data_IF_157385118636
#
_entry.id   IF_157385118636
#
_cell.length_a   1.000
_cell.length_b   1.000
_cell.length_c   1.000
_cell.angle_alpha   90.00
_cell.angle_beta   90.00
_cell.angle_gamma   90.00
#
_symmetry.space_group_name_H-M   'P 1'
#
loop_
_entity.id
_entity.type
_entity.pdbx_description
1 polymer ?
#
# COMPACT_ATOMS: atom_id res chain seq x y z
N UNK A 1 0.90 17.79 -10.41
CA UNK A 1 2.07 17.76 -10.54
C UNK A 1 3.55 17.45 -9.80
N UNK A 2 3.96 18.28 -9.01
CA UNK A 2 4.44 18.31 -7.57
C UNK A 2 4.05 17.62 -6.64
N UNK A 3 2.95 18.03 -6.33
CA UNK A 3 1.89 17.79 -5.28
C UNK A 3 1.40 15.81 -5.40
N UNK A 4 1.63 15.21 -6.69
CA UNK A 4 1.65 14.23 -6.98
C UNK A 4 2.57 13.37 -7.13
N UNK A 5 3.46 13.94 -7.00
CA UNK A 5 5.30 13.11 -6.42
C UNK A 5 5.18 13.01 -5.16
N UNK A 6 5.14 14.00 -4.46
CA UNK A 6 5.25 14.41 -2.71
C UNK A 6 4.41 13.47 -2.41
N UNK A 7 3.03 13.26 -2.38
CA UNK A 7 2.11 12.53 -2.07
C UNK A 7 2.34 11.22 -2.67
N UNK A 8 3.08 10.54 -3.57
CA UNK A 8 3.33 9.17 -3.72
C UNK A 8 4.52 8.41 -2.80
N UNK A 9 4.44 6.76 -2.89
CA UNK A 9 5.49 6.38 -1.86
C UNK A 9 4.98 5.11 -2.36
N UNK A 10 5.77 3.96 -2.89
CA UNK A 10 6.07 2.83 -3.13
C UNK A 10 6.28 1.79 -2.68
N UNK A 11 5.90 0.48 -1.72
CA UNK A 11 5.74 -0.21 -0.56
C UNK A 11 5.21 -1.73 -1.23
N UNK A 12 6.23 -2.37 -0.60
CA UNK A 12 6.59 -3.95 -1.12
C UNK A 12 5.40 -4.68 0.15
N UNK A 13 5.13 -5.40 -0.41
CA UNK A 13 3.72 -6.68 0.48
C UNK A 13 4.37 -7.87 0.87
N UNK A 14 5.93 -8.24 0.21
CA UNK A 14 6.51 -9.39 0.31
C UNK A 14 6.83 -9.48 2.18
N UNK A 15 7.26 -8.74 2.39
CA UNK A 15 7.94 -8.82 4.02
C UNK A 15 6.31 -8.60 4.86
N UNK A 16 5.58 -8.27 4.45
CA UNK A 16 4.13 -7.73 5.14
C UNK A 16 3.41 -9.66 5.28
N UNK A 17 2.90 -10.28 3.82
CA UNK A 17 2.73 -11.35 3.53
C UNK A 17 3.58 -12.62 4.33
N UNK A 18 5.14 -12.26 4.73
CA UNK A 18 5.64 -13.37 4.95
C UNK A 18 5.37 -13.16 6.61
N UNK A 19 4.81 -11.74 6.78
CA UNK A 19 5.06 -11.61 8.59
C UNK A 19 3.72 -12.21 8.82
N UNK A 20 2.65 -12.29 7.90
CA UNK A 20 1.37 -13.34 8.29
C UNK A 20 1.56 -14.46 7.65
N UNK A 21 2.42 -14.95 6.79
CA UNK A 21 2.77 -16.77 6.80
C UNK A 21 3.10 -17.42 7.69
N UNK A 22 4.28 -16.58 8.52
CA UNK A 22 5.46 -17.33 9.48
C UNK A 22 4.98 -17.04 10.77
N UNK A 23 4.68 -15.78 10.98
CA UNK A 23 4.60 -15.11 12.66
C UNK A 23 3.09 -15.47 12.88
N UNK A 24 1.86 -15.46 12.06
CA UNK A 24 0.88 -15.82 12.27
C UNK A 24 -0.37 -16.88 11.92
N UNK A 25 0.79 -17.47 11.30
CA UNK A 25 -0.15 -18.69 10.25
C UNK A 25 -0.79 -18.77 9.40
N UNK A 26 -1.38 -17.84 8.73
CA UNK A 26 -2.09 -16.87 8.37
C UNK A 26 -1.58 -17.25 6.61
N UNK A 27 -2.85 -17.78 5.67
CA UNK A 27 -2.40 -17.52 4.21
C UNK A 27 -2.76 -16.90 3.25
N UNK A 28 -2.07 -16.12 2.90
CA UNK A 28 -2.16 -15.03 1.70
C UNK A 28 -2.57 -15.57 -0.17
N UNK A 29 -3.66 -15.58 -0.28
CA UNK A 29 -4.09 -15.53 -1.42
C UNK A 29 -4.38 -14.53 -2.06
N UNK A 30 -4.59 -14.56 -3.51
CA UNK A 30 -5.19 -13.54 -4.60
C UNK A 30 -6.91 -12.98 -3.49
N UNK A 31 -7.61 -13.82 -3.29
CA UNK A 31 -8.51 -13.44 -2.75
C UNK A 31 -8.25 -13.05 -1.27
N UNK A 32 -7.84 -13.04 -0.69
CA UNK A 32 -7.21 -12.33 1.07
C UNK A 32 -6.66 -11.17 0.48
N UNK A 33 -5.72 -10.48 -1.00
CA UNK A 33 -5.22 -9.71 -0.92
C UNK A 33 -6.44 -8.87 -1.83
N UNK A 34 -7.62 -9.44 -2.43
CA UNK A 34 -8.27 -8.06 -3.14
C UNK A 34 -9.15 -7.78 -1.68
N UNK A 35 -9.73 -8.60 -0.71
CA UNK A 35 -10.21 -8.40 0.42
C UNK A 35 -9.06 -7.11 1.09
N UNK A 36 -8.19 -7.37 0.93
CA UNK A 36 -7.46 -6.11 1.86
C UNK A 36 -6.97 -4.81 1.09
N UNK A 37 -7.27 -4.91 -0.36
CA UNK A 37 -7.03 -3.47 -1.31
C UNK A 37 -8.31 -3.13 -0.92
N UNK A 38 -9.66 -3.38 -0.89
CA UNK A 38 -10.69 -2.92 -0.60
C UNK A 38 -11.07 -1.87 0.58
N UNK A 39 -10.47 -3.13 1.66
CA UNK A 39 -10.37 -2.35 3.27
C UNK A 39 -8.88 -1.20 2.96
N UNK A 40 -7.98 -1.04 2.22
CA UNK A 40 -6.99 -0.49 2.63
C UNK A 40 -7.59 0.51 1.48
N UNK A 41 -8.17 0.78 0.75
CA UNK A 41 -8.67 2.21 -0.36
C UNK A 41 -9.50 2.87 0.67
N UNK A 42 -10.78 2.34 1.38
CA UNK A 42 -11.44 2.63 2.33
C UNK A 42 -10.59 3.44 3.02
N UNK A 43 -9.45 2.50 3.98
CA UNK A 43 -9.41 3.41 5.14
C UNK A 43 -7.86 4.14 4.83
N UNK A 44 -6.98 4.51 3.24
CA UNK A 44 -5.91 4.93 3.27
C UNK A 44 -6.69 6.88 3.05
N UNK A 45 -7.71 6.68 2.49
CA UNK A 45 -8.33 8.44 2.77
C UNK A 45 -8.47 8.96 4.06
N UNK A 46 -8.42 8.08 5.10
CA UNK A 46 -8.65 8.46 6.71
C UNK A 46 -10.06 7.84 7.18
N UNK A 47 -10.42 7.20 6.89
CA UNK A 47 -11.87 6.37 7.25
C UNK A 47 -11.19 5.06 8.38
N UNK A 48 -12.03 4.99 9.16
CA UNK A 48 -12.12 3.86 10.03
C UNK A 48 -12.07 2.35 9.75
N UNK A 49 -11.99 1.19 10.18
CA UNK A 49 -11.91 -0.09 10.28
C UNK A 49 -11.81 -1.15 11.01
N UNK A 50 -12.06 -0.26 12.25
CA UNK A 50 -11.21 -1.23 13.69
C UNK A 50 -12.18 -0.33 14.88
N UNK A 51 -11.88 0.54 15.31
CA UNK A 51 -12.45 1.07 16.57
C UNK A 51 -13.88 1.76 16.57
N UNK A 52 -14.34 2.10 17.54
CA UNK A 52 -16.22 2.56 17.59
C UNK A 52 -15.75 3.56 17.59
N UNK A 53 -16.85 4.93 17.62
CA UNK A 53 -17.00 5.62 17.81
C UNK A 53 -15.69 6.57 17.19
N UNK A 54 -15.23 6.73 15.54
CA UNK A 54 -14.33 7.34 15.15
C UNK A 54 -14.89 8.48 14.39
N UNK A 55 -13.82 9.51 14.17
CA UNK A 55 -14.36 10.29 12.81
C UNK A 55 -13.59 10.07 12.48
N UNK A 56 -14.34 10.61 10.14
CA UNK A 56 -13.33 10.34 9.35
C UNK A 56 -13.19 11.39 8.58
N UNK A 57 -12.56 11.44 7.55
CA UNK A 57 -12.52 12.01 6.59
C UNK A 57 -13.74 12.58 5.75
N UNK A 58 -13.99 13.75 5.34
CA UNK A 58 -15.07 13.76 4.08
C UNK A 58 -14.58 13.10 2.70
N UNK A 59 -15.08 12.33 2.13
CA UNK A 59 -14.70 11.65 1.06
C UNK A 59 -14.11 12.39 -0.55
N UNK A 60 -15.28 13.36 -0.20
CA UNK A 60 -15.13 14.43 -1.48
C UNK A 60 -13.58 15.32 -1.10
N UNK A 61 -12.66 15.73 -0.02
CA UNK A 61 -11.74 16.07 0.01
C UNK A 61 -10.54 15.38 -0.03
N UNK A 62 -10.77 13.86 -0.11
CA UNK A 62 -9.87 13.21 -0.38
C UNK A 62 -9.70 12.15 -1.37
N UNK A 63 -10.73 12.45 -2.43
CA UNK A 63 -11.09 11.67 -3.87
C UNK A 63 -9.79 11.03 -4.39
N UNK A 64 -8.97 12.27 -4.26
CA UNK A 64 -7.45 11.72 -4.92
C UNK A 64 -6.18 10.96 -4.81
N UNK A 65 -7.11 10.39 -3.01
CA UNK A 65 -6.41 9.36 -2.47
C UNK A 65 -6.80 8.02 -2.76
N UNK A 66 -5.51 7.28 -2.93
CA UNK A 66 -5.80 5.46 -3.51
C UNK A 66 -4.56 4.32 -3.62
N UNK A 67 -4.88 3.87 -3.66
CA UNK A 67 -3.79 2.62 -3.55
C UNK A 67 -3.89 1.48 -4.63
N UNK A 68 -2.85 1.13 -5.43
CA UNK A 68 -3.05 0.19 -6.60
C UNK A 68 -1.67 -0.82 -6.46
N UNK A 69 -1.46 -1.36 -6.54
CA UNK A 69 -0.57 -2.57 -6.64
C UNK A 69 -0.07 -3.10 -8.39
N UNK A 70 1.18 -3.28 -8.30
CA UNK A 70 1.90 -4.04 -9.42
C UNK A 70 2.85 -5.31 -8.84
N UNK A 71 2.63 -6.10 -9.85
CA UNK A 71 4.01 -7.43 -9.47
C UNK A 71 4.24 -7.75 -11.44
N UNK A 72 5.23 -8.19 -10.97
CA UNK A 72 5.86 -9.40 -12.16
C UNK A 72 5.03 -10.67 -12.09
N UNK A 73 4.78 -11.10 -11.46
CA UNK A 73 4.02 -12.47 -11.79
C UNK A 73 2.27 -12.58 -12.66
N UNK A 74 2.72 -12.56 -13.48
CA UNK A 74 1.04 -12.66 -14.76
C UNK A 74 0.16 -13.13 -13.90
N UNK A 75 0.65 -14.30 -13.19
CA UNK A 75 -0.88 -15.03 -12.94
C UNK A 75 -1.06 -14.46 -11.54
N UNK A 76 -0.32 -13.96 -10.61
CA UNK A 76 -1.13 -13.42 -9.70
C UNK A 76 -1.61 -11.85 -9.70
N UNK A 77 -0.92 -11.01 -10.90
CA UNK A 77 -1.64 -10.33 -11.32
C UNK A 77 -3.03 -10.15 -12.08
N UNK A 78 -3.36 -11.45 -12.66
CA UNK A 78 -4.83 -11.84 -13.35
C UNK A 78 -5.63 -11.95 -12.63
N UNK A 79 -5.43 -12.59 -11.68
CA UNK A 79 -6.21 -12.76 -10.22
C UNK A 79 -6.69 -11.76 -9.18
N UNK A 80 -5.82 -10.39 -9.61
CA UNK A 80 -6.47 -9.24 -8.41
C UNK A 80 -7.59 -8.28 -9.56
N UNK A 81 -8.52 -7.27 -8.48
CA UNK A 81 -9.42 -6.89 -8.94
C UNK A 81 -9.06 -5.93 -10.35
N UNK A 82 -8.96 -5.95 -11.44
CA UNK A 82 -8.60 -4.66 -12.37
C UNK A 82 -8.27 -3.51 -12.00
N UNK A 83 -9.18 -3.14 -10.90
CA UNK A 83 -9.51 -1.36 -10.20
C UNK A 83 -8.32 -1.20 -9.28
N UNK A 84 -7.74 -2.63 -8.81
CA UNK A 84 -6.42 -2.12 -7.61
C UNK A 84 -5.41 -2.39 -8.81
N UNK A 85 -5.27 -3.15 -9.94
CA UNK A 85 -3.78 -2.77 -10.75
C UNK A 85 -3.70 -2.16 -11.69
N UNK A 86 -2.17 -1.94 -11.30
CA UNK A 86 -1.17 -0.97 -12.64
C UNK A 86 -1.03 -2.02 -13.54
N UNK A 87 -1.70 -3.02 -14.52
CA UNK A 87 -1.00 -3.46 -15.26
C UNK A 87 -0.22 -3.38 -16.18
N UNK A 88 1.62 -4.21 -16.38
CA UNK A 88 2.38 -3.83 -17.35
C UNK A 88 1.90 -3.42 -18.02
N UNK A 89 1.64 -4.70 -19.11
CA UNK A 89 1.58 -5.42 -20.25
C UNK A 89 0.08 -4.29 -20.50
N UNK A 90 -0.53 -3.62 -20.08
CA UNK A 90 -1.33 -2.59 -20.54
C UNK A 90 -0.37 -1.26 -20.24
N UNK A 91 0.07 -0.99 -20.12
CA UNK A 91 0.55 0.26 -19.76
C UNK A 91 1.90 0.85 -20.37
N UNK A 92 2.85 -0.42 -21.22
CA UNK A 92 4.16 -0.94 -21.62
C UNK A 92 4.43 -1.35 -22.87
N UNK A 93 5.04 -0.69 -23.69
CA UNK A 93 5.55 -1.89 -25.03
C UNK A 93 6.11 -3.04 -24.56
N UNK A 94 5.27 -4.13 -24.96
CA UNK A 94 5.73 -4.99 -24.76
C UNK A 94 7.52 -5.51 -24.47
N UNK A 95 8.45 -5.00 -25.07
CA UNK A 95 9.60 -4.91 -24.66
C UNK A 95 10.12 -4.58 -23.53
N UNK A 96 8.96 -3.13 -23.38
CA UNK A 96 9.45 -2.51 -21.96
C UNK A 96 8.95 -3.58 -20.51
N UNK A 97 7.76 -3.69 -20.79
CA UNK A 97 6.86 -4.84 -19.80
C UNK A 97 7.79 -6.17 -19.56
N UNK A 98 8.52 -6.71 -20.38
CA UNK A 98 8.97 -7.81 -20.22
C UNK A 98 10.39 -7.22 -19.41
N UNK A 99 11.12 -6.21 -19.77
CA UNK A 99 12.12 -5.38 -18.53
C UNK A 99 11.60 -5.45 -17.28
N UNK A 100 10.26 -4.63 -17.18
CA UNK A 100 9.74 -4.35 -15.90
C UNK A 100 9.51 -5.15 -14.71
N UNK A 101 8.74 -6.85 -15.73
CA UNK A 101 8.14 -7.47 -15.10
C UNK A 101 9.53 -8.51 -14.51
N UNK A 102 10.59 -8.61 -15.38
CA UNK A 102 12.30 -9.15 -15.44
C UNK A 102 12.50 -8.78 -13.71
N UNK A 103 12.33 -7.19 -13.88
CA UNK A 103 13.14 -6.66 -12.87
C UNK A 103 12.29 -6.24 -11.46
N UNK A 104 10.76 -6.63 -11.17
CA UNK A 104 10.16 -6.89 -10.44
C UNK A 104 9.87 -8.03 -9.41
N UNK A 105 10.33 -8.74 -10.92
CA UNK A 105 10.07 -10.43 -10.77
C UNK A 105 8.87 -11.06 -10.00
N UNK A 106 8.64 -11.93 -8.91
CA UNK A 106 7.07 -12.38 -8.37
C UNK A 106 6.95 -11.12 -7.31
N UNK A 107 7.51 -10.60 -6.95
CA UNK A 107 7.44 -9.64 -5.91
C UNK A 107 6.00 -8.29 -6.04
N UNK A 108 5.48 -8.26 -4.60
CA UNK A 108 4.07 -7.53 -5.67
C UNK A 108 4.27 -6.02 -4.26
N UNK A 109 4.15 -4.86 -5.30
CA UNK A 109 4.77 -3.68 -4.79
C UNK A 109 2.83 -2.69 -4.87
N UNK A 110 3.19 -2.01 -3.77
CA UNK A 110 2.30 -0.69 -3.69
C UNK A 110 2.41 0.38 -4.49
N UNK A 111 1.73 0.86 -5.07
CA UNK A 111 2.04 2.46 -5.46
C UNK A 111 0.82 3.18 -4.54
N UNK A 112 0.95 3.99 -3.54
CA UNK A 112 0.25 4.85 -2.48
C UNK A 112 0.43 6.41 -2.95
N UNK A 113 -1.02 6.38 -2.83
CA UNK A 113 -1.23 8.41 -2.84
C UNK A 113 -1.92 8.49 -2.19
N UNK A 114 -1.64 9.35 -1.20
CA UNK A 114 -1.84 9.58 0.19
C UNK A 114 -3.25 11.13 -0.86
N UNK A 115 -4.04 12.23 0.14
CA UNK A 115 -4.71 13.17 -0.49
C UNK A 115 -4.10 14.04 -0.43
N UNK A 116 -3.94 14.88 -1.29
CA UNK A 116 -3.68 16.44 -1.91
C UNK A 116 -3.74 17.29 -0.60
N UNK A 117 -4.85 17.26 -0.31
CA UNK A 117 -4.86 18.29 0.90
C UNK A 117 -4.23 18.34 1.60
N UNK A 118 -3.72 17.01 2.76
CA UNK A 118 -3.09 16.37 3.63
C UNK A 118 -1.41 16.86 3.06
N UNK A 119 -0.80 16.62 1.58
CA UNK A 119 0.35 16.85 1.36
C UNK A 119 0.91 18.45 1.01
N UNK A 120 -0.54 18.84 1.08
CA UNK A 120 -0.49 20.62 1.03
C UNK A 120 -0.78 21.17 2.76
N UNK A 121 -1.09 20.70 3.15
CA UNK A 121 -1.11 21.32 4.88
C UNK A 121 0.14 20.76 5.23
N UNK A 122 0.97 19.74 4.79
CA UNK A 122 2.09 19.13 5.86
C UNK A 122 3.22 19.02 4.69
N UNK A 123 3.96 18.53 5.00
CA UNK A 123 5.11 18.23 4.06
C UNK A 123 5.31 16.82 3.09
N UNK A 124 6.45 16.42 2.47
CA UNK A 124 7.16 15.46 1.81
C UNK A 124 7.41 14.39 2.96
N UNK A 125 7.58 14.22 4.17
CA UNK A 125 7.93 13.70 5.34
C UNK A 125 6.78 12.67 5.72
N UNK A 126 5.28 13.40 5.73
CA UNK A 126 3.80 12.78 6.08
C UNK A 126 3.96 11.75 5.31
N UNK A 127 4.02 11.71 3.93
CA UNK A 127 3.46 10.36 2.91
C UNK A 127 3.54 8.89 3.50
N UNK A 128 5.16 8.66 3.88
CA UNK A 128 5.44 7.11 3.78
C UNK A 128 4.53 7.11 5.34
N UNK A 129 4.54 8.02 6.46
CA UNK A 129 4.01 7.88 7.37
C UNK A 129 2.45 7.50 7.63
N UNK A 130 2.01 8.67 7.12
CA UNK A 130 0.33 8.26 6.59
C UNK A 130 0.18 6.90 5.81
N UNK A 131 1.11 6.64 5.14
CA UNK A 131 0.56 5.41 4.23
C UNK A 131 1.20 4.14 5.07
N UNK A 132 1.41 3.96 5.85
CA UNK A 132 2.39 2.95 6.71
C UNK A 132 0.94 2.99 7.58
N UNK A 133 0.26 4.13 8.38
CA UNK A 133 -0.79 4.04 9.49
C UNK A 133 -1.78 3.13 9.11
N UNK A 134 -2.19 3.84 7.41
CA UNK A 134 -3.46 2.94 6.94
C UNK A 134 -2.96 1.54 6.26
N UNK A 135 -2.19 1.26 5.97
CA UNK A 135 -1.65 0.01 5.83
C UNK A 135 -1.67 -1.23 6.81
N UNK A 136 -1.22 -0.65 8.23
CA UNK A 136 -1.16 -0.95 9.49
C UNK A 136 -2.57 -1.80 9.65
N UNK A 137 -3.58 -0.89 9.92
CA UNK A 137 -4.75 -0.94 9.95
C UNK A 137 -5.82 -1.83 9.07
N UNK A 138 -5.37 -1.83 7.76
CA UNK A 138 -5.87 -2.52 6.96
C UNK A 138 -5.52 -3.70 6.72
N UNK A 139 -4.01 -4.31 7.09
CA UNK A 139 -3.58 -5.25 7.89
C UNK A 139 -4.60 -5.90 9.12
N UNK A 140 -4.42 -4.98 9.74
CA UNK A 140 -5.61 -5.28 11.29
C UNK A 140 -6.69 -6.23 10.40
N UNK A 141 -7.37 -5.03 10.09
CA UNK A 141 -8.78 -5.58 9.41
C UNK A 141 -8.93 -6.75 8.44
N UNK A 142 -8.56 -7.06 7.06
CA UNK A 142 -8.42 -7.79 6.29
C UNK A 142 -8.15 -8.74 6.83
N UNK A 143 -7.38 -9.14 7.69
CA UNK A 143 -6.02 -10.48 7.85
C UNK A 143 -6.64 -10.62 9.61
N UNK A 144 -7.91 -10.30 10.17
CA UNK A 144 -8.32 -10.30 11.48
C UNK A 144 -6.98 -10.30 12.60
N UNK A 145 -6.24 -9.84 12.36
CA UNK A 145 -5.36 -9.69 13.20
C UNK A 145 -5.85 -9.04 14.75
N UNK A 146 -5.19 -9.49 15.95
CA UNK A 146 -5.38 -8.86 16.80
C UNK A 146 -4.74 -7.23 16.72
N UNK A 147 -5.62 -6.52 17.07
CA UNK A 147 -5.09 -4.83 16.96
C UNK A 147 -4.41 -4.19 17.99
N UNK A 148 -3.08 -4.51 17.50
CA UNK A 148 -2.03 -4.11 18.73
C UNK A 148 -1.02 -4.93 19.14
N UNK A 149 -1.15 -6.29 18.11
CA UNK A 149 -0.22 -7.56 18.96
C UNK A 149 1.31 -7.17 18.12
N UNK A 150 2.11 -7.84 18.85
CA UNK A 150 3.75 -7.71 18.55
C UNK A 150 3.85 -8.18 16.57
N UNK A 151 3.22 -8.81 16.19
CA UNK A 151 3.42 -8.72 15.03
C UNK A 151 3.28 -7.49 14.01
N UNK A 152 2.35 -6.80 14.81
CA UNK A 152 1.71 -5.53 13.71
C UNK A 152 3.36 -4.33 14.23
N UNK A 153 4.01 -4.62 14.62
CA UNK A 153 5.41 -4.01 14.50
C UNK A 153 6.18 -4.59 13.59
N UNK A 154 6.26 -5.45 13.08
CA UNK A 154 6.85 -6.03 12.07
C UNK A 154 6.29 -5.30 10.96
N UNK A 155 4.69 -5.07 10.76
CA UNK A 155 4.26 -4.49 9.69
C UNK A 155 4.41 -3.09 9.30
N UNK A 156 4.52 -2.49 10.57
CA UNK A 156 4.89 -0.78 10.48
C UNK A 156 6.14 -0.74 10.35
N UNK A 157 7.57 -1.58 10.54
CA UNK A 157 8.53 -1.80 10.35
C UNK A 157 8.85 -1.90 8.53
N UNK A 158 8.23 -2.86 8.15
CA UNK A 158 8.53 -3.50 6.56
C UNK A 158 7.75 -2.22 5.70
N UNK A 159 6.93 -1.07 6.19
CA UNK A 159 6.15 -0.34 5.41
C UNK A 159 6.65 0.93 5.68
N UNK A 160 7.53 1.56 6.56
CA UNK A 160 8.21 2.72 6.78
C UNK A 160 9.65 2.29 6.97
N UNK A 161 10.76 1.29 6.59
CA UNK A 161 11.65 1.06 6.32
C UNK A 161 12.49 0.32 5.29
N UNK A 162 12.04 -1.29 5.77
CA UNK A 162 11.94 -2.39 5.16
C UNK A 162 11.78 -2.60 3.80
N UNK A 163 10.69 -1.83 3.44
CA UNK A 163 9.76 -2.32 2.15
C UNK A 163 9.32 -1.11 1.47
N UNK A 164 10.11 0.46 1.76
CA UNK A 164 9.59 1.47 1.56
C UNK A 164 10.64 2.33 0.50
N UNK A 165 10.11 2.19 -0.66
CA UNK A 165 10.89 3.48 -1.49
C UNK A 165 10.33 4.89 -1.14
N UNK A 166 11.16 5.48 -1.16
CA UNK A 166 10.97 7.04 -1.24
C UNK A 166 11.59 7.91 -2.54
N UNK A 167 10.62 8.82 -2.65
CA UNK A 167 10.46 9.99 -3.85
C UNK A 167 11.82 10.63 -3.28
N UNK A 168 11.97 10.76 -2.49
CA UNK A 168 13.24 11.29 -2.29
C UNK A 168 14.02 10.98 -0.86
N UNK A 169 15.21 11.28 -0.92
CA UNK A 169 15.78 11.57 1.09
C UNK A 169 15.88 12.51 2.08
N UNK A 170 16.26 12.65 2.64
CA UNK A 170 16.20 13.41 3.96
C UNK A 170 17.48 14.62 3.64
N UNK A 171 17.45 16.10 3.29
CA UNK A 171 18.21 16.33 3.18
C UNK A 171 19.10 16.84 4.70
N UNK A 172 20.70 17.25 4.44
CA UNK A 172 21.03 17.70 5.38
C UNK A 172 20.72 18.96 6.13
N UNK A 173 21.54 19.08 7.40
CA UNK A 173 20.61 20.25 7.91
C UNK A 173 21.35 21.46 7.53
#
# INVERSE_FOLDING_TARGET
MWDDIRRTIIVGLDLAHNTLQKRLGKEVTPETINEYLHVLNHAMPGAAVVQEHMVETHPSLTEDCYVKVFTGDDEMADDLEPQFVLNIDKLFPTKMAAQLKAAVGKSMWQAVHIPTTVSRTCDGGTTSRWSAMQIGMSFIGAYKMCAGEAAVADLAFAAKHAGVIQMADILPA
#
